data_IF_136167034308
#
_entry.id   IF_136167034308
#
_cell.length_a   1.000
_cell.length_b   1.000
_cell.length_c   1.000
_cell.angle_alpha   90.00
_cell.angle_beta   90.00
_cell.angle_gamma   90.00
#
_symmetry.space_group_name_H-M   'P 1'
#
loop_
_entity.id
_entity.type
_entity.pdbx_description
1 polymer ?
#
# COMPACT_ATOMS: atom_id res chain seq x y z
N UNK A 1 40.29 22.34 -16.84
CA UNK A 1 41.04 21.26 -17.17
C UNK A 1 41.37 19.80 -16.76
N UNK A 2 40.32 18.71 -16.76
CA UNK A 2 40.62 17.62 -17.16
C UNK A 2 39.58 16.93 -17.65
N UNK A 3 40.05 16.37 -18.82
CA UNK A 3 38.71 15.44 -19.81
C UNK A 3 38.90 13.82 -19.10
N UNK A 4 37.90 13.43 -20.08
CA UNK A 4 37.45 12.07 -19.87
C UNK A 4 37.74 10.94 -19.28
N UNK A 5 36.32 9.96 -19.18
CA UNK A 5 36.37 9.21 -20.39
C UNK A 5 34.85 8.47 -19.89
N UNK A 6 34.59 8.68 -21.26
CA UNK A 6 33.80 7.93 -22.33
C UNK A 6 34.07 6.34 -22.00
N UNK A 7 33.06 5.62 -21.72
CA UNK A 7 33.43 4.09 -21.99
C UNK A 7 32.58 3.17 -22.37
N UNK A 8 31.97 3.28 -23.63
CA UNK A 8 31.02 2.09 -24.53
C UNK A 8 31.37 0.82 -24.28
N UNK A 9 30.54 0.12 -23.95
CA UNK A 9 30.61 -1.24 -24.04
C UNK A 9 29.27 -2.18 -24.63
N UNK A 10 29.69 -2.29 -25.87
CA UNK A 10 28.90 -2.77 -26.82
C UNK A 10 28.98 -4.66 -26.43
N UNK A 11 27.90 -4.87 -25.79
CA UNK A 11 27.78 -6.83 -26.34
C UNK A 11 27.07 -7.34 -26.83
N UNK A 12 27.33 -7.60 -28.13
CA UNK A 12 26.54 -8.09 -29.48
C UNK A 12 26.89 -9.44 -29.07
N UNK A 13 26.19 -10.91 -28.96
CA UNK A 13 25.99 -12.22 -29.00
C UNK A 13 25.21 -12.57 -29.63
N UNK A 14 24.94 -12.58 -30.80
CA UNK A 14 24.31 -13.60 -31.83
C UNK A 14 24.66 -14.72 -31.27
N UNK A 15 23.31 -15.51 -31.20
CA UNK A 15 23.64 -16.98 -31.17
C UNK A 15 21.85 -17.50 -32.33
N UNK A 16 22.29 -17.57 -33.40
CA UNK A 16 21.39 -18.45 -34.50
C UNK A 16 21.51 -19.78 -34.27
N UNK A 17 20.60 -20.65 -34.10
CA UNK A 17 20.70 -22.04 -34.24
C UNK A 17 19.39 -22.17 -35.19
N UNK A 18 19.66 -22.46 -35.95
CA UNK A 18 18.57 -23.27 -36.98
C UNK A 18 19.15 -24.63 -37.06
N UNK A 19 17.89 -25.28 -36.55
CA UNK A 19 17.85 -26.97 -36.82
C UNK A 19 16.75 -27.18 -37.91
N UNK A 20 17.36 -27.21 -39.23
CA UNK A 20 16.14 -27.78 -39.97
C UNK A 20 16.15 -29.30 -39.81
N UNK A 21 15.07 -30.28 -39.75
CA UNK A 21 14.98 -31.48 -39.87
C UNK A 21 13.71 -30.99 -40.59
N UNK A 22 13.59 -32.10 -42.19
CA UNK A 22 12.79 -32.43 -43.37
C UNK A 22 12.54 -33.94 -43.38
N UNK A 23 11.28 -34.25 -42.51
CA UNK A 23 11.44 -35.85 -43.22
C UNK A 23 9.64 -36.03 -43.40
N UNK A 24 9.54 -36.14 -44.94
CA UNK A 24 8.22 -36.59 -45.68
C UNK A 24 8.18 -37.47 -45.39
N UNK A 25 6.61 -38.02 -44.97
CA UNK A 25 5.76 -38.73 -44.84
C UNK A 25 4.47 -38.53 -44.97
N UNK A 26 3.34 -38.55 -46.62
CA UNK A 26 2.00 -38.30 -47.08
C UNK A 26 1.80 -39.68 -46.29
N UNK A 27 0.11 -39.30 -45.83
CA UNK A 27 -0.64 -40.13 -45.54
C UNK A 27 -1.77 -39.20 -45.78
N UNK A 28 -2.29 -38.94 -46.78
CA UNK A 28 -3.92 -38.67 -46.98
C UNK A 28 -5.09 -39.67 -45.65
N UNK A 29 -5.98 -39.37 -45.67
CA UNK A 29 -7.06 -39.66 -44.97
C UNK A 29 -7.75 -39.12 -44.13
N UNK A 30 -8.53 -38.69 -44.45
CA UNK A 30 -9.93 -37.81 -43.74
C UNK A 30 -10.71 -36.96 -43.03
N UNK A 31 -11.57 -36.17 -43.88
CA UNK A 31 -12.36 -35.78 -43.35
C UNK A 31 -13.13 -35.76 -41.89
N UNK A 32 -12.80 -35.10 -40.91
CA UNK A 32 -13.75 -35.12 -40.08
C UNK A 32 -13.91 -33.78 -39.33
N UNK A 33 -15.17 -33.22 -39.84
CA UNK A 33 -15.67 -31.84 -39.37
C UNK A 33 -15.95 -32.25 -38.03
N UNK A 34 -15.03 -31.43 -36.90
CA UNK A 34 -15.54 -31.28 -35.93
C UNK A 34 -15.16 -29.74 -35.19
N UNK A 35 -16.12 -28.85 -35.36
CA UNK A 35 -15.48 -27.32 -34.96
C UNK A 35 -16.55 -27.47 -33.58
N UNK A 36 -15.71 -28.07 -32.78
CA UNK A 36 -15.72 -27.28 -30.91
C UNK A 36 -15.20 -26.83 -30.68
N UNK A 37 -15.61 -25.32 -31.09
CA UNK A 37 -14.90 -24.33 -30.74
C UNK A 37 -15.26 -24.21 -28.67
N UNK A 38 -14.66 -24.85 -28.72
CA UNK A 38 -14.39 -25.20 -26.96
C UNK A 38 -14.17 -23.85 -26.89
N UNK A 39 -14.68 -22.93 -26.19
CA UNK A 39 -14.16 -21.62 -25.42
C UNK A 39 -13.66 -22.33 -23.96
N UNK A 40 -12.35 -21.84 -24.36
CA UNK A 40 -11.62 -22.29 -23.37
C UNK A 40 -11.62 -21.23 -22.40
N UNK A 41 -13.02 -21.54 -21.29
CA UNK A 41 -12.52 -20.33 -20.35
C UNK A 41 -11.48 -20.26 -19.68
N UNK A 42 -10.92 -18.98 -19.72
CA UNK A 42 -9.90 -19.00 -18.94
C UNK A 42 -10.36 -18.91 -17.77
N UNK A 43 -9.81 -20.23 -16.58
CA UNK A 43 -10.07 -20.01 -15.30
C UNK A 43 -9.45 -19.50 -14.82
N UNK A 44 -9.18 -17.81 -14.73
CA UNK A 44 -9.45 -16.71 -14.39
C UNK A 44 -9.95 -16.54 -12.48
N UNK A 45 -9.21 -16.36 -11.35
CA UNK A 45 -9.38 -16.32 -10.44
C UNK A 45 -10.12 -14.65 -10.50
N UNK A 46 -11.15 -14.53 -9.84
CA UNK A 46 -12.39 -13.28 -9.34
C UNK A 46 -11.02 -12.28 -8.79
N UNK A 47 -11.08 -11.09 -9.57
CA UNK A 47 -10.67 -9.86 -8.76
C UNK A 47 -11.14 -9.52 -7.52
N UNK A 48 -10.23 -8.62 -6.56
CA UNK A 48 -10.49 -7.99 -5.74
C UNK A 48 -11.95 -7.07 -6.09
N UNK A 49 -12.36 -6.47 -5.29
CA UNK A 49 -13.85 -5.91 -5.23
C UNK A 49 -14.01 -4.72 -4.40
N UNK A 50 -14.43 -3.73 -4.36
CA UNK A 50 -14.50 -2.32 -3.70
C UNK A 50 -13.57 -2.14 -3.28
N UNK A 51 -12.32 -1.67 -4.10
CA UNK A 51 -10.53 -1.39 -3.81
C UNK A 51 -11.06 0.60 -3.89
N UNK A 52 -9.84 0.70 -2.53
CA UNK A 52 -10.49 2.15 -2.29
C UNK A 52 -8.87 2.48 -1.36
N UNK A 53 -8.69 4.01 -1.44
CA UNK A 53 -7.98 4.38 -0.72
C UNK A 53 -8.15 5.65 -0.18
N UNK A 54 -8.07 5.99 1.04
CA UNK A 54 -7.96 7.12 1.93
C UNK A 54 -6.92 7.61 2.45
N UNK A 55 -6.50 8.67 2.72
CA UNK A 55 -5.51 9.20 3.44
C UNK A 55 -5.63 9.12 4.93
N UNK A 56 -5.15 8.93 5.64
CA UNK A 56 -5.00 8.74 6.90
C UNK A 56 -4.65 9.98 7.92
N UNK A 57 -4.48 10.21 9.13
CA UNK A 57 -3.96 11.31 9.72
C UNK A 57 -2.52 11.55 9.46
N UNK A 58 -1.62 10.13 9.27
CA UNK A 58 -0.34 9.87 8.80
C UNK A 58 0.01 10.73 7.73
N UNK A 59 1.47 11.68 8.33
CA UNK A 59 1.93 12.09 6.38
C UNK A 59 2.03 10.68 5.87
N UNK A 60 2.05 10.96 4.18
CA UNK A 60 2.26 10.02 3.15
C UNK A 60 2.02 8.36 3.65
N UNK A 61 0.83 8.28 4.59
CA UNK A 61 -0.28 7.11 4.51
C UNK A 61 -1.33 7.14 4.13
N UNK A 62 -1.69 6.11 3.51
CA UNK A 62 -3.22 5.70 3.07
C UNK A 62 -3.28 4.37 3.44
N UNK A 63 -4.91 4.35 3.95
CA UNK A 63 -5.56 3.36 4.50
C UNK A 63 -6.21 2.72 2.84
N UNK A 64 -6.00 1.87 2.52
CA UNK A 64 -6.41 0.79 1.77
C UNK A 64 -7.31 -0.23 1.70
N UNK A 65 -8.43 -0.41 1.26
CA UNK A 65 -9.49 -1.71 1.73
C UNK A 65 -10.27 -1.78 0.62
N UNK A 66 -10.37 -2.91 0.34
CA UNK A 66 -10.72 -4.04 -0.32
C UNK A 66 -12.14 -5.31 -0.24
N UNK A 67 -12.32 -5.79 -1.23
CA UNK A 67 -13.05 -6.70 -0.78
C UNK A 67 -12.64 -7.84 -1.41
N UNK A 68 -12.09 -9.30 -0.51
CA UNK A 68 -11.35 -10.24 -1.33
C UNK A 68 -12.72 -11.52 -2.11
N UNK A 69 -12.04 -12.05 -2.94
CA UNK A 69 -12.69 -13.27 -3.39
C UNK A 69 -12.61 -14.13 -3.01
N UNK A 70 -13.61 -15.14 -2.92
CA UNK A 70 -13.60 -16.46 -2.35
C UNK A 70 -12.33 -17.16 -1.66
N UNK A 71 -12.03 -17.21 -2.67
CA UNK A 71 -10.40 -18.23 -2.90
C UNK A 71 -9.29 -17.52 -2.61
N UNK A 72 -9.11 -16.49 -2.28
CA UNK A 72 -8.68 -15.58 -1.98
C UNK A 72 -7.52 -15.67 -0.91
N UNK A 73 -6.31 -16.02 -0.41
CA UNK A 73 -5.19 -16.36 0.40
C UNK A 73 -4.40 -15.01 0.35
N UNK A 74 -4.12 -14.44 -0.30
CA UNK A 74 -2.94 -13.15 -0.71
C UNK A 74 -3.73 -12.01 -1.13
N UNK A 75 -3.05 -10.91 -1.29
CA UNK A 75 -3.09 -9.44 -1.98
C UNK A 75 -1.96 -9.39 -1.94
N UNK A 76 -1.53 -9.10 -3.55
CA UNK A 76 0.00 -8.33 -3.90
C UNK A 76 -0.67 -6.81 -4.34
N UNK A 77 -0.01 -6.19 -3.82
CA UNK A 77 -0.53 -4.28 -3.54
C UNK A 77 0.74 -4.43 -4.17
N UNK A 78 1.18 -3.25 -5.54
CA UNK A 78 2.33 -2.53 -6.14
C UNK A 78 1.03 -1.12 -6.34
N UNK A 79 2.34 -0.56 -5.94
CA UNK A 79 2.52 1.03 -6.05
C UNK A 79 3.83 1.72 -7.11
N UNK A 80 3.27 2.85 -7.62
CA UNK A 80 4.59 3.93 -8.10
C UNK A 80 3.64 5.27 -8.10
N UNK A 81 4.69 6.56 -7.94
CA UNK A 81 4.20 7.54 -8.04
C UNK A 81 4.20 8.38 -9.43
N UNK A 82 3.17 9.23 -9.72
CA UNK A 82 2.72 8.98 -10.99
C UNK A 82 3.33 10.70 -11.14
N UNK A 83 4.00 9.91 -12.41
CA UNK A 83 5.14 11.83 -12.91
C UNK A 83 5.13 11.69 -14.52
N UNK A 84 4.08 12.76 -14.58
CA UNK A 84 4.79 12.68 -16.30
C UNK A 84 3.61 12.31 -16.90
N UNK A 85 2.33 11.57 -16.86
CA UNK A 85 0.97 11.18 -17.39
C UNK A 85 1.73 9.91 -18.41
N UNK A 86 2.63 8.89 -18.32
CA UNK A 86 3.11 7.70 -19.03
C UNK A 86 2.87 6.76 -18.09
N UNK A 87 2.60 5.52 -19.08
CA UNK A 87 2.81 3.99 -18.22
C UNK A 87 3.60 4.06 -17.41
N UNK A 88 3.24 3.81 -15.74
CA UNK A 88 4.05 4.13 -14.89
C UNK A 88 4.51 2.53 -14.91
N UNK A 89 5.14 2.08 -14.08
CA UNK A 89 6.01 0.75 -13.65
C UNK A 89 5.36 0.33 -12.29
N UNK A 90 5.09 -0.62 -11.91
CA UNK A 90 4.66 -0.76 -10.72
C UNK A 90 5.56 -1.74 -9.99
N UNK A 91 6.30 -1.01 -9.01
CA UNK A 91 7.53 -1.46 -8.34
C UNK A 91 7.74 -2.40 -7.50
N UNK A 92 7.01 -1.75 -6.70
CA UNK A 92 7.21 -1.96 -5.37
C UNK A 92 5.66 -3.00 -4.16
N UNK A 93 6.32 -3.95 -4.37
CA UNK A 93 4.92 -5.42 -3.54
C UNK A 93 4.96 -5.00 -2.02
N UNK A 94 4.01 -5.08 -1.87
CA UNK A 94 3.06 -5.64 -0.44
C UNK A 94 2.38 -6.83 -0.51
N UNK A 95 2.44 -7.61 0.38
CA UNK A 95 1.85 -9.04 0.47
C UNK A 95 1.04 -8.86 1.92
N UNK A 96 -0.24 -8.73 1.63
CA UNK A 96 -0.86 -9.35 2.92
C UNK A 96 -1.65 -10.53 2.62
N UNK A 97 -1.10 -11.15 3.40
CA UNK A 97 -1.75 -12.58 4.08
C UNK A 97 -3.00 -12.69 4.29
N UNK A 98 -3.77 -13.68 3.92
CA UNK A 98 -5.37 -14.00 4.99
C UNK A 98 -6.27 -13.92 4.10
N UNK A 99 -7.12 -14.36 3.98
CA UNK A 99 -8.47 -15.03 3.35
C UNK A 99 -9.58 -13.70 4.23
N UNK A 100 -9.25 -13.04 5.38
CA UNK A 100 -10.58 -11.71 5.72
C UNK A 100 -9.56 -10.62 5.89
N UNK A 101 -8.26 -10.65 5.55
CA UNK A 101 -7.49 -9.26 5.36
C UNK A 101 -8.20 -8.46 4.59
N UNK A 102 -8.90 -7.09 4.79
CA UNK A 102 -9.46 -6.45 3.57
C UNK A 102 -9.20 -5.44 3.91
N UNK A 103 -8.01 -4.76 4.55
CA UNK A 103 -7.61 -3.23 4.39
C UNK A 103 -5.67 -3.41 4.98
N UNK A 104 -5.45 -2.57 4.62
CA UNK A 104 -3.77 -2.40 5.11
C UNK A 104 -3.39 -0.65 4.66
N UNK A 105 -2.55 -0.26 6.14
CA UNK A 105 -2.29 0.72 5.59
C UNK A 105 -1.00 0.74 4.81
N UNK A 106 -0.93 1.76 4.07
CA UNK A 106 0.17 1.56 2.86
C UNK A 106 1.28 3.16 3.26
N UNK A 107 2.39 2.51 3.56
CA UNK A 107 3.45 4.02 4.08
C UNK A 107 3.66 4.17 2.74
N UNK A 108 4.39 5.13 2.39
CA UNK A 108 4.05 5.58 0.90
C UNK A 108 5.66 6.41 1.27
N UNK A 109 7.04 6.35 0.62
CA UNK A 109 8.38 6.91 0.29
C UNK A 109 7.91 8.58 0.70
N UNK A 110 7.30 8.95 0.00
CA UNK A 110 7.06 10.79 -0.26
C UNK A 110 5.55 11.04 -0.22
N UNK A 111 5.35 12.36 -0.14
CA UNK A 111 4.07 13.13 -0.77
C UNK A 111 3.81 12.94 -2.26
N UNK A 112 2.72 12.72 -2.83
CA UNK A 112 2.45 12.61 -4.24
C UNK A 112 1.26 11.75 -4.52
N UNK A 113 0.97 11.89 -5.67
CA UNK A 113 -0.25 10.93 -6.10
C UNK A 113 0.23 9.79 -6.78
N UNK A 114 -0.19 8.71 -6.00
CA UNK A 114 0.23 7.27 -6.54
C UNK A 114 -1.03 6.45 -7.47
N UNK A 115 -0.37 5.59 -7.90
CA UNK A 115 -1.53 4.46 -9.06
C UNK A 115 -0.48 3.04 -7.74
N UNK A 116 -1.86 2.74 -7.60
CA UNK A 116 -1.63 1.81 -7.07
C UNK A 116 -2.58 0.43 -7.55
N UNK A 117 -2.04 -0.55 -7.40
CA UNK A 117 -2.76 -1.83 -7.93
C UNK A 117 -2.89 -2.91 -7.04
N UNK A 118 -4.12 -3.81 -7.19
CA UNK A 118 -3.72 -4.93 -6.47
C UNK A 118 -4.23 -6.30 -7.26
N UNK A 119 -3.68 -7.62 -6.97
CA UNK A 119 -3.69 -8.48 -7.72
C UNK A 119 -4.35 -9.53 -6.52
N UNK A 120 -5.49 -10.41 -6.55
CA UNK A 120 -5.91 -11.37 -5.35
C UNK A 120 -5.04 -12.83 -5.81
N UNK A 121 -4.89 -13.09 -4.82
CA UNK A 121 -3.80 -14.74 -5.21
C UNK A 121 -4.38 -15.99 -4.74
N UNK A 122 -4.64 -16.87 -5.17
CA UNK A 122 -4.86 -18.33 -4.42
C UNK A 122 -3.93 -19.16 -3.51
N UNK A 123 -4.32 -20.72 -3.37
CA UNK A 123 -3.62 -20.95 -2.20
C UNK A 123 -2.77 -21.89 -3.73
N UNK A 124 -3.03 -21.90 -4.95
CA UNK A 124 -2.26 -22.49 -5.71
C UNK A 124 -1.21 -22.06 -6.41
N UNK A 125 -1.42 -20.93 -6.12
CA UNK A 125 -0.56 -19.37 -6.70
C UNK A 125 -1.46 -18.79 -8.41
N UNK A 126 -2.45 -19.12 -8.33
CA UNK A 126 -3.15 -18.22 -9.52
C UNK A 126 -3.45 -17.17 -9.44
N UNK A 127 -4.19 -16.30 -10.00
CA UNK A 127 -3.64 -15.11 -9.96
C UNK A 127 -4.85 -14.21 -10.54
N UNK A 128 -5.60 -13.40 -9.79
CA UNK A 128 -6.86 -12.57 -10.72
C UNK A 128 -6.65 -11.49 -11.42
N UNK A 129 -6.99 -10.98 -12.40
CA UNK A 129 -6.74 -9.30 -13.00
C UNK A 129 -6.41 -8.43 -11.96
N UNK A 130 -5.74 -7.62 -12.66
CA UNK A 130 -5.40 -6.06 -11.53
C UNK A 130 -6.65 -5.09 -11.21
N UNK A 131 -6.32 -4.77 -10.54
CA UNK A 131 -7.46 -3.82 -9.87
C UNK A 131 -6.26 -2.23 -9.63
N UNK A 132 -7.20 -1.48 -10.72
CA UNK A 132 -6.25 -0.21 -10.12
C UNK A 132 -7.00 1.05 -9.67
N UNK A 133 -6.38 1.49 -8.98
CA UNK A 133 -6.73 3.06 -8.23
C UNK A 133 -5.68 4.11 -8.14
N UNK A 134 -6.20 5.66 -8.36
CA UNK A 134 -5.31 6.78 -7.73
C UNK A 134 -5.43 6.84 -6.46
N UNK A 135 -4.84 7.27 -6.10
CA UNK A 135 -4.61 8.25 -4.72
C UNK A 135 -3.64 8.67 -4.01
N UNK A 136 -3.46 10.28 -3.17
CA UNK A 136 -2.79 10.86 -2.35
C UNK A 136 -2.85 10.73 -1.25
N UNK A 137 -1.52 10.72 -0.44
CA UNK A 137 -1.62 10.52 1.02
C UNK A 137 -1.91 12.36 1.78
N UNK A 138 -2.07 12.55 2.99
CA UNK A 138 -1.71 13.60 4.00
C UNK A 138 -0.18 13.83 3.83
N UNK A 139 -0.24 15.24 3.50
CA UNK A 139 1.47 16.04 2.87
C UNK A 139 1.77 15.79 4.71
N UNK A 140 1.49 16.14 5.66
CA UNK A 140 1.75 16.09 6.98
C UNK A 140 0.65 15.42 7.92
N UNK A 141 1.46 15.24 9.25
CA UNK A 141 0.53 14.83 10.02
C UNK A 141 -0.37 15.74 10.64
N UNK A 142 -1.79 14.97 10.67
CA UNK A 142 -2.98 16.08 11.28
C UNK A 142 -3.04 16.35 12.38
N UNK A 143 -3.16 18.21 12.73
CA UNK A 143 -3.06 18.47 13.59
C UNK A 143 -3.78 17.78 14.99
N UNK A 144 -3.92 16.86 15.61
CA UNK A 144 -4.90 16.31 16.53
C UNK A 144 -5.55 17.69 17.35
N UNK A 145 -6.33 18.21 17.29
CA UNK A 145 -7.32 19.65 17.19
C UNK A 145 -7.22 19.55 19.24
N UNK A 146 -6.96 18.35 19.72
CA UNK A 146 -6.95 18.00 21.24
C UNK A 146 -5.57 18.21 21.60
N UNK A 147 -4.58 18.28 20.60
CA UNK A 147 -3.42 18.59 20.86
C UNK A 147 -3.02 19.86 21.28
N UNK A 148 -2.76 20.19 22.65
CA UNK A 148 -2.86 21.94 23.37
C UNK A 148 -1.55 21.93 23.38
N UNK A 149 -1.14 22.87 22.55
CA UNK A 149 0.45 23.78 22.38
C UNK A 149 1.74 22.64 22.78
N UNK A 150 2.66 22.95 21.95
CA UNK A 150 4.77 22.70 22.70
C UNK A 150 4.77 23.15 23.88
N UNK A 151 4.87 22.64 24.91
CA UNK A 151 5.90 22.97 25.36
C UNK A 151 5.04 24.15 27.20
N UNK A 152 4.01 24.47 27.05
CA UNK A 152 2.92 24.93 28.19
C UNK A 152 1.83 24.74 28.21
N UNK A 153 1.71 23.25 29.16
CA UNK A 153 0.42 23.58 29.77
C UNK A 153 -0.52 24.42 30.01
N UNK A 154 -1.68 24.99 29.76
CA UNK A 154 -2.39 25.58 30.38
C UNK A 154 -3.13 25.38 31.71
N UNK A 155 -2.33 24.72 32.70
CA UNK A 155 -2.52 24.18 34.17
C UNK A 155 -1.25 25.29 34.48
N UNK A 156 -2.12 25.27 36.41
CA UNK A 156 -1.19 25.72 37.53
C UNK A 156 -1.11 24.54 38.77
N UNK A 157 0.46 24.75 39.23
CA UNK A 157 0.49 23.79 39.70
C UNK A 157 0.93 22.47 39.38
N UNK A 158 1.51 22.05 38.27
CA UNK A 158 1.70 20.84 37.39
C UNK A 158 2.33 19.47 38.05
N UNK A 159 1.82 18.32 38.49
CA UNK A 159 1.75 17.30 38.76
C UNK A 159 2.01 16.74 37.39
N UNK A 160 3.37 16.02 37.07
CA UNK A 160 3.24 15.12 36.44
C UNK A 160 3.42 13.42 36.88
N UNK A 161 2.97 12.32 36.15
CA UNK A 161 3.41 11.21 36.56
C UNK A 161 3.76 10.98 35.40
N UNK A 162 4.55 9.33 35.30
CA UNK A 162 4.42 8.56 34.49
C UNK A 162 4.29 6.97 34.47
N UNK A 163 3.22 6.28 33.60
CA UNK A 163 2.54 5.47 34.08
C UNK A 163 2.03 4.57 32.43
N UNK A 164 2.46 3.34 32.26
CA UNK A 164 2.59 2.86 31.04
C UNK A 164 2.74 2.89 29.96
N UNK A 165 3.83 3.80 29.51
CA UNK A 165 4.41 3.92 28.63
C UNK A 165 4.02 5.68 28.23
N UNK A 166 3.35 6.33 29.43
CA UNK A 166 2.89 7.33 29.07
C UNK A 166 3.04 8.46 30.15
N UNK A 167 2.56 9.76 29.98
CA UNK A 167 2.92 11.42 31.11
C UNK A 167 1.51 11.50 31.03
N UNK A 168 1.24 11.60 32.36
CA UNK A 168 -0.13 12.36 32.70
C UNK A 168 0.05 13.41 33.48
N UNK A 169 -0.23 14.82 33.38
CA UNK A 169 -0.32 16.20 34.07
C UNK A 169 -1.28 16.23 34.64
N UNK A 170 -1.62 16.53 35.30
CA UNK A 170 -2.41 17.41 36.43
C UNK A 170 -2.49 18.81 36.59
N UNK A 171 -3.17 19.40 36.98
CA UNK A 171 -2.82 20.38 37.38
C UNK A 171 -4.18 21.72 37.62
N UNK A 172 -4.87 22.54 38.04
CA UNK A 172 -5.26 23.43 38.33
C UNK A 172 -5.91 24.46 37.07
N UNK A 173 -6.75 24.64 37.17
CA UNK A 173 -7.87 25.59 35.78
C UNK A 173 -8.93 26.46 36.32
N UNK A 174 -9.29 27.07 35.81
CA UNK A 174 -10.55 28.04 36.50
C UNK A 174 -11.98 27.44 37.14
N UNK A 175 -11.92 26.23 36.20
CA UNK A 175 -13.05 25.17 36.30
C UNK A 175 -12.87 23.80 37.13
N UNK A 176 -11.87 23.84 37.80
CA UNK A 176 -11.23 22.54 38.33
C UNK A 176 -9.92 22.11 38.10
N UNK A 177 -9.91 20.54 38.42
CA UNK A 177 -8.50 19.79 37.41
C UNK A 177 -8.58 19.19 36.40
N UNK A 178 -7.51 19.87 35.53
CA UNK A 178 -7.64 18.96 34.35
C UNK A 178 -6.22 17.80 34.48
N UNK A 179 -6.44 17.07 33.02
CA UNK A 179 -5.88 16.08 32.96
C UNK A 179 -5.27 16.28 31.52
N UNK A 180 -3.81 15.98 31.32
CA UNK A 180 -3.52 15.91 30.11
C UNK A 180 -2.51 14.87 29.96
N UNK A 181 -2.49 14.05 28.65
CA UNK A 181 -1.65 12.94 28.61
C UNK A 181 -0.30 13.41 27.61
N UNK A 182 0.35 13.05 27.41
CA UNK A 182 1.51 13.08 26.71
C UNK A 182 2.65 11.69 26.74
N UNK A 183 3.51 11.88 25.53
CA UNK A 183 3.89 10.54 25.11
C UNK A 183 5.34 10.32 25.07
N UNK A 184 5.40 11.81 24.61
CA UNK A 184 6.82 12.22 24.43
C UNK A 184 7.42 13.46 25.43
N UNK A 185 6.54 14.33 26.14
CA UNK A 185 6.55 15.63 27.21
C UNK A 185 6.66 16.72 26.25
N UNK A 186 6.02 16.72 25.05
CA UNK A 186 6.19 17.96 23.82
C UNK A 186 4.86 18.05 23.71
N UNK A 187 4.38 17.17 23.28
CA UNK A 187 2.99 17.13 22.82
C UNK A 187 1.84 16.36 23.69
N UNK A 188 0.85 17.50 24.21
CA UNK A 188 0.04 17.11 25.50
C UNK A 188 -1.70 17.26 24.86
N UNK A 189 -2.39 16.17 25.14
CA UNK A 189 -3.26 16.06 24.65
C UNK A 189 -4.52 16.21 26.02
N UNK A 190 -5.02 17.42 25.81
CA UNK A 190 -6.46 16.88 27.14
C UNK A 190 -7.27 15.60 27.20
N UNK A 191 -7.36 14.97 28.64
CA UNK A 191 -8.04 14.32 28.67
C UNK A 191 -9.70 14.67 29.12
N UNK A 192 -10.67 13.99 28.61
CA UNK A 192 -12.04 14.47 28.71
C UNK A 192 -12.49 14.10 30.13
N UNK A 193 -12.14 13.38 30.98
CA UNK A 193 -12.09 12.91 31.81
C UNK A 193 -12.16 13.90 33.09
N UNK A 194 -12.70 14.55 33.43
CA UNK A 194 -12.04 15.19 34.74
C UNK A 194 -11.97 14.35 35.72
N UNK A 195 -10.96 14.64 36.34
CA UNK A 195 -10.30 14.18 37.73
C UNK A 195 -11.22 14.09 38.71
N UNK A 196 -11.73 15.42 39.18
CA UNK A 196 -12.70 15.78 39.65
C UNK A 196 -13.81 16.64 40.04
N UNK A 197 -14.97 16.83 39.50
CA UNK A 197 -16.05 17.74 39.26
C UNK A 197 -16.68 18.46 40.51
#
# INVERSE_FOLDING_TARGET
MRKGILLNILFIIGMTCLVSCNDDNDKELDEGKNTESGDVQEDNMDPITEFTAAATSKANELQLKWKNPSDAVLVEISYALEVGGGDIPLTTNVRVYGEKNSKYALQLPEFGTYQIAAVAVDNYGKRSEKVTISATPAEKDAIDPDIIAEYKLPIADPFVLYHEGKYYAYGTRVNGFEVYISEDLKQWKRNDIKALS
#
